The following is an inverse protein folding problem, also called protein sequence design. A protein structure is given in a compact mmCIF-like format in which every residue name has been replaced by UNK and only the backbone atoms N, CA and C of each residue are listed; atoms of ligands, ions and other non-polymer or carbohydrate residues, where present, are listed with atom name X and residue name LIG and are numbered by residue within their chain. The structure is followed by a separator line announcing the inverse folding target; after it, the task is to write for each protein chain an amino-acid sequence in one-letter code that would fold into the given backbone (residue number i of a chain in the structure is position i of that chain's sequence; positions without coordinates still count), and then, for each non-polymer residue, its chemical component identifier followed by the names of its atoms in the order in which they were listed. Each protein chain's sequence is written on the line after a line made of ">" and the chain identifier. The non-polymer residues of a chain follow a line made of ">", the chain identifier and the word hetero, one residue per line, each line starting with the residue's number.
data_IF_863875166236
#
_entry.id   IF_863875166236
#
_cell.length_a   1.000
_cell.length_b   1.000
_cell.length_c   1.000
_cell.angle_alpha   90.00
_cell.angle_beta   90.00
_cell.angle_gamma   90.00
#
_symmetry.space_group_name_H-M   'P 1'
#
loop_
_entity.id
_entity.type
_entity.pdbx_description
1 polymer ?
#
# COMPACT_ATOMS: atom_id res chain seq x y z
N UNK A 1 46.52 -12.78 -4.10
CA UNK A 1 45.50 -12.90 -2.66
C UNK A 1 44.64 -11.17 -2.27
N UNK A 2 45.02 -10.02 -3.20
CA UNK A 2 44.19 -9.08 -2.64
C UNK A 2 42.99 -9.40 -3.37
N UNK A 3 42.82 -9.59 -4.27
CA UNK A 3 41.47 -9.81 -5.36
C UNK A 3 40.68 -11.46 -4.54
N UNK A 4 41.25 -11.95 -3.50
CA UNK A 4 39.97 -13.03 -2.89
C UNK A 4 40.00 -12.57 -1.46
N UNK A 5 40.48 -11.44 -0.80
CA UNK A 5 40.06 -10.62 0.24
C UNK A 5 38.29 -10.00 -0.36
N UNK A 6 38.87 -9.61 -1.11
CA UNK A 6 37.53 -8.61 -1.19
C UNK A 6 36.63 -9.67 -1.87
N UNK A 7 36.27 -10.51 -2.63
CA UNK A 7 35.17 -11.30 -2.41
C UNK A 7 34.97 -11.83 -1.40
N UNK A 8 35.64 -12.13 -0.15
CA UNK A 8 35.72 -12.54 1.29
C UNK A 8 35.00 -11.21 1.85
N UNK A 9 35.63 -10.33 1.63
CA UNK A 9 34.93 -8.94 2.16
C UNK A 9 33.38 -8.89 1.98
N UNK A 10 33.13 -8.48 0.49
CA UNK A 10 32.11 -8.53 -0.09
C UNK A 10 30.67 -9.30 0.17
N UNK A 11 31.15 -10.93 0.26
CA UNK A 11 30.53 -11.75 0.93
C UNK A 11 29.32 -11.70 2.34
N UNK A 12 31.18 -11.39 3.37
CA UNK A 12 30.21 -10.72 4.86
C UNK A 12 29.51 -9.50 4.61
N UNK A 13 29.53 -8.23 3.67
CA UNK A 13 29.09 -7.56 3.67
C UNK A 13 27.52 -7.99 3.39
N UNK A 14 27.32 -8.45 2.54
CA UNK A 14 26.03 -9.07 1.79
C UNK A 14 25.59 -10.00 3.19
N UNK A 15 26.23 -10.84 3.77
CA UNK A 15 25.72 -11.91 4.77
C UNK A 15 24.98 -10.94 5.78
N UNK A 16 25.50 -9.98 6.01
CA UNK A 16 24.61 -9.11 7.61
C UNK A 16 23.16 -8.54 7.14
N UNK A 17 23.54 -8.12 5.46
CA UNK A 17 22.10 -7.83 4.91
C UNK A 17 20.92 -8.15 5.22
N UNK A 18 21.36 -9.56 4.60
CA UNK A 18 20.46 -10.65 4.65
C UNK A 18 19.60 -11.68 6.04
N UNK A 19 20.40 -10.90 7.55
CA UNK A 19 20.17 -11.83 8.73
C UNK A 19 19.80 -10.99 9.82
N UNK A 20 19.22 -9.63 9.42
CA UNK A 20 18.53 -8.66 9.94
C UNK A 20 17.25 -9.76 10.50
N UNK A 21 17.04 -10.86 11.35
CA UNK A 21 15.66 -11.35 12.06
C UNK A 21 14.63 -9.44 12.24
N UNK A 22 13.92 -10.02 11.34
CA UNK A 22 13.16 -8.27 11.23
C UNK A 22 12.18 -8.79 12.67
N UNK A 23 12.72 -7.78 13.31
CA UNK A 23 11.68 -7.69 14.48
C UNK A 23 10.35 -6.60 14.13
N UNK A 24 9.75 -7.31 13.21
CA UNK A 24 8.95 -6.54 12.70
C UNK A 24 7.77 -5.88 14.20
N UNK A 25 8.09 -4.61 13.94
CA UNK A 25 7.33 -3.86 15.02
C UNK A 25 5.89 -4.89 15.02
N UNK A 26 5.84 -5.44 16.02
CA UNK A 26 3.89 -6.20 16.43
C UNK A 26 2.92 -4.63 15.86
N UNK A 27 2.09 -4.98 14.89
CA UNK A 27 1.42 -3.53 14.29
C UNK A 27 0.46 -4.68 14.74
N UNK A 28 -0.01 -3.71 15.31
CA UNK A 28 -1.58 -3.32 16.44
C UNK A 28 -2.52 -3.37 15.03
N UNK A 29 -3.73 -3.91 15.66
CA UNK A 29 -4.50 -4.20 14.57
C UNK A 29 -5.57 -2.49 14.06
N UNK A 30 -5.15 -1.60 14.82
CA UNK A 30 -5.53 -0.39 14.97
C UNK A 30 -4.18 0.57 13.52
N UNK A 31 -3.13 -0.08 13.97
CA UNK A 31 -1.62 -0.07 12.98
C UNK A 31 -2.82 -0.49 11.60
N UNK A 32 -2.73 -1.37 11.56
CA UNK A 32 -3.10 -1.88 10.02
C UNK A 32 -4.61 -1.22 9.63
N UNK A 33 -5.38 -1.30 10.31
CA UNK A 33 -6.92 -0.45 10.06
C UNK A 33 -6.67 0.79 9.26
N UNK A 34 -5.75 1.88 9.97
CA UNK A 34 -5.06 3.65 10.24
C UNK A 34 -4.23 3.09 8.67
N UNK A 35 -3.78 2.11 8.27
CA UNK A 35 -2.96 2.25 7.32
C UNK A 35 -3.79 1.85 6.17
N UNK A 36 -5.01 0.80 5.88
CA UNK A 36 -5.76 0.82 4.95
C UNK A 36 -6.53 2.06 4.51
N UNK A 37 -7.25 2.73 5.48
CA UNK A 37 -7.54 3.81 5.60
C UNK A 37 -6.85 4.96 4.74
N UNK A 38 -5.74 5.13 4.98
CA UNK A 38 -5.06 5.97 4.51
C UNK A 38 -4.66 5.89 2.92
N UNK A 39 -4.37 4.44 2.71
CA UNK A 39 -3.91 4.02 1.53
C UNK A 39 -5.26 4.52 -0.02
N UNK A 40 -6.38 3.83 0.93
CA UNK A 40 -7.73 3.81 0.38
C UNK A 40 -7.65 5.21 0.09
N UNK A 41 -7.59 6.62 1.06
CA UNK A 41 -7.63 7.97 0.82
C UNK A 41 -6.45 8.43 -0.74
N UNK A 42 -5.12 7.81 -0.42
CA UNK A 42 -4.11 7.98 -1.31
C UNK A 42 -4.71 7.53 -2.79
N UNK A 43 -5.32 6.71 -2.55
CA UNK A 43 -5.97 5.70 -4.24
C UNK A 43 -6.75 6.94 -4.69
N UNK A 44 -8.02 7.46 -3.78
CA UNK A 44 -8.63 8.26 -4.24
C UNK A 44 -8.27 9.56 -5.11
N UNK A 45 -7.73 10.06 -4.18
CA UNK A 45 -6.90 11.17 -4.05
C UNK A 45 -6.23 11.39 -5.69
N UNK A 46 -5.40 10.05 -5.99
CA UNK A 46 -4.81 9.40 -6.99
C UNK A 46 -5.94 9.58 -8.74
N UNK A 47 -6.88 8.99 -8.11
CA UNK A 47 -8.29 8.79 -9.16
C UNK A 47 -8.66 10.28 -9.43
N UNK A 48 -8.89 10.79 -8.27
CA UNK A 48 -9.95 12.13 -8.70
C UNK A 48 -8.63 13.06 -9.26
N UNK A 49 -7.42 13.33 -8.94
CA UNK A 49 -6.74 14.22 -9.78
C UNK A 49 -6.50 13.93 -10.85
N UNK A 50 -6.17 12.49 -11.09
CA UNK A 50 -6.00 11.93 -12.56
C UNK A 50 -6.89 11.99 -13.59
N UNK A 51 -8.45 11.92 -13.27
CA UNK A 51 -9.74 12.48 -13.66
C UNK A 51 -9.32 13.77 -14.51
N UNK A 52 -9.19 14.97 -13.05
CA UNK A 52 -9.26 16.69 -13.27
C UNK A 52 -7.72 16.79 -14.12
N UNK A 53 -6.89 16.34 -14.02
CA UNK A 53 -5.72 16.28 -15.39
C UNK A 53 -5.94 16.32 -16.55
N UNK A 54 -6.94 14.51 -16.73
CA UNK A 54 -7.19 14.28 -18.11
C UNK A 54 -8.38 15.55 -18.56
N UNK A 55 -9.32 16.00 -17.98
CA UNK A 55 -10.58 16.89 -18.04
C UNK A 55 -9.66 18.02 -18.83
N UNK A 56 -9.60 19.36 -17.95
CA UNK A 56 -8.22 20.53 -18.06
C UNK A 56 -7.32 20.13 -19.19
N UNK A 57 -6.59 19.05 -19.14
CA UNK A 57 -5.54 18.91 -20.34
C UNK A 57 -6.86 18.71 -21.60
N UNK A 58 -8.33 17.71 -21.68
CA UNK A 58 -8.46 17.66 -23.05
C UNK A 58 -8.98 19.24 -23.50
N UNK A 59 -9.71 19.97 -22.15
CA UNK A 59 -10.28 21.32 -22.96
C UNK A 59 -9.41 22.23 -23.54
N UNK A 60 -7.95 22.30 -22.61
CA UNK A 60 -6.53 23.09 -22.76
C UNK A 60 -6.35 22.78 -24.58
N UNK A 61 -6.48 21.53 -24.61
CA UNK A 61 -5.98 20.71 -25.86
C UNK A 61 -6.92 21.46 -27.17
N UNK A 62 -8.71 21.01 -27.01
CA UNK A 62 -9.55 21.20 -27.47
C UNK A 62 -9.31 23.17 -28.41
N UNK A 63 -9.13 23.67 -27.42
CA UNK A 63 -9.03 25.60 -27.07
C UNK A 63 -7.94 25.91 -27.66
N UNK A 64 -7.07 25.48 -27.41
CA UNK A 64 -5.37 25.67 -28.76
C UNK A 64 -5.77 24.75 -29.97
N UNK A 65 -6.29 24.04 -30.55
CA UNK A 65 -7.00 23.85 -32.06
C UNK A 65 -7.45 24.48 -32.60
N UNK A 66 -8.39 25.15 -31.81
CA UNK A 66 -9.53 26.16 -32.74
C UNK A 66 -8.84 27.45 -32.72
N UNK A 67 -8.46 28.03 -31.76
CA UNK A 67 -8.05 29.51 -31.51
C UNK A 67 -6.61 29.30 -31.92
N UNK A 68 -6.17 29.81 -33.53
CA UNK A 68 -5.11 30.05 -34.15
C UNK A 68 -4.08 31.17 -33.41
N UNK A 69 -4.78 31.23 -31.65
CA UNK A 69 -3.26 32.78 -31.33
C UNK A 69 -2.72 32.40 -30.26
N UNK A 70 -3.22 30.45 -30.38
CA UNK A 70 -2.52 30.20 -29.26
C UNK A 70 -1.07 29.13 -29.77
N UNK A 71 -0.25 29.47 -29.22
CA UNK A 71 1.26 28.63 -29.31
C UNK A 71 1.12 27.49 -29.54
N UNK A 72 1.62 26.51 -30.74
CA UNK A 72 2.05 25.12 -30.53
C UNK A 72 2.36 24.55 -29.19
N UNK A 73 3.27 25.00 -28.46
CA UNK A 73 4.30 24.87 -27.10
C UNK A 73 2.53 24.87 -26.42
N UNK A 74 1.63 25.71 -26.24
CA UNK A 74 0.50 25.44 -25.13
C UNK A 74 -0.10 24.38 -25.34
N UNK A 75 -0.72 24.30 -26.62
CA UNK A 75 -1.59 22.53 -27.17
C UNK A 75 -0.60 21.76 -26.45
N UNK A 76 0.54 21.63 -27.32
CA UNK A 76 1.22 19.95 -26.71
C UNK A 76 1.03 19.79 -25.27
N UNK A 77 1.71 21.20 -24.44
CA UNK A 77 1.51 20.75 -22.83
C UNK A 77 0.03 20.14 -22.57
N UNK A 78 -0.76 20.53 -22.99
CA UNK A 78 -2.42 20.13 -22.44
C UNK A 78 -2.63 19.00 -22.95
N UNK A 79 -2.25 18.41 -24.17
CA UNK A 79 -2.11 17.11 -24.14
C UNK A 79 -1.32 16.05 -23.61
N UNK A 80 -0.18 16.42 -23.39
CA UNK A 80 0.63 15.95 -22.11
C UNK A 80 -0.06 15.74 -20.82
N UNK A 81 -0.86 16.80 -19.99
CA UNK A 81 -1.63 17.01 -19.32
C UNK A 81 -2.74 15.89 -19.26
N UNK A 82 -3.42 15.91 -20.50
CA UNK A 82 -4.28 15.04 -20.84
C UNK A 82 -3.84 13.67 -21.08
N UNK A 83 -2.93 12.87 -20.90
CA UNK A 83 -2.36 11.82 -21.16
C UNK A 83 -1.58 11.21 -19.76
N UNK A 84 -1.14 12.31 -19.13
CA UNK A 84 -0.59 11.98 -17.93
C UNK A 84 -1.77 11.56 -16.76
N UNK A 85 -2.65 11.89 -16.96
CA UNK A 85 -4.19 12.01 -16.36
C UNK A 85 -4.29 10.44 -15.71
N UNK A 86 -4.77 10.03 -16.66
CA UNK A 86 -4.86 8.20 -17.17
C UNK A 86 -3.74 7.53 -16.20
N UNK A 87 -2.78 8.01 -16.69
CA UNK A 87 -1.56 7.23 -16.39
C UNK A 87 -1.89 7.57 -14.54
N UNK A 88 -1.26 8.42 -14.07
CA UNK A 88 -1.88 9.53 -12.32
C UNK A 88 -2.89 8.11 -12.09
N UNK A 89 -4.24 7.79 -12.54
CA UNK A 89 -5.04 7.01 -11.82
C UNK A 89 -4.28 5.51 -11.94
N UNK A 90 -3.54 5.20 -12.85
CA UNK A 90 -3.20 3.87 -12.67
C UNK A 90 -2.22 3.39 -11.24
N UNK A 91 -1.68 4.39 -11.65
CA UNK A 91 -0.69 4.54 -10.38
C UNK A 91 -1.43 4.09 -9.14
N UNK A 92 -2.92 4.52 -8.75
CA UNK A 92 -4.05 4.52 -7.69
C UNK A 92 -3.85 2.81 -7.15
N UNK A 93 -3.76 1.98 -8.13
CA UNK A 93 -4.00 0.36 -8.14
C UNK A 93 -3.79 -0.11 -6.89
N UNK A 94 -2.30 0.03 -7.40
CA UNK A 94 -1.16 -0.53 -5.65
C UNK A 94 -2.00 -0.12 -4.48
N UNK A 95 -2.43 1.08 -4.57
CA UNK A 95 -2.88 1.73 -3.03
C UNK A 95 -3.60 1.48 -2.46
N UNK A 96 -4.95 0.84 -3.72
CA UNK A 96 -6.18 0.12 -3.45
C UNK A 96 -6.19 -1.00 -3.12
N UNK A 97 -4.98 -1.96 -3.67
CA UNK A 97 -5.02 -3.17 -3.49
C UNK A 97 -4.15 -3.44 -1.70
N UNK A 98 -3.02 -2.98 -1.70
CA UNK A 98 -2.19 -2.66 -0.36
C UNK A 98 -3.52 -2.34 0.73
N UNK A 99 -4.42 -1.07 0.71
CA UNK A 99 -5.34 -1.16 1.67
C UNK A 99 -6.29 -1.91 1.77
N UNK A 100 -7.20 -3.14 0.71
CA UNK A 100 -7.53 -4.05 0.88
C UNK A 100 -6.58 -5.54 1.49
N UNK A 101 -5.52 -5.56 1.07
CA UNK A 101 -4.82 -6.27 2.50
C UNK A 101 -4.75 -6.31 3.62
N UNK A 102 -4.33 -4.47 3.69
CA UNK A 102 -4.25 -4.12 5.44
C UNK A 102 -5.47 -4.25 5.78
N UNK A 103 -6.91 -4.31 5.38
CA UNK A 103 -7.96 -4.21 5.67
C UNK A 103 -7.89 -5.67 6.12
N UNK A 104 -7.76 -6.80 5.39
CA UNK A 104 -8.03 -8.24 5.67
C UNK A 104 -7.49 -8.60 7.10
N UNK A 105 -6.13 -8.08 6.91
CA UNK A 105 -5.09 -8.17 8.03
C UNK A 105 -5.33 -7.87 9.59
N UNK A 106 -6.04 -6.63 9.41
CA UNK A 106 -6.77 -6.02 10.71
C UNK A 106 -7.92 -7.28 11.30
N UNK A 107 -8.58 -7.29 10.19
CA UNK A 107 -9.80 -8.25 10.75
C UNK A 107 -9.43 -9.59 10.95
N UNK A 108 -8.01 -9.99 10.53
CA UNK A 108 -7.25 -11.25 11.57
C UNK A 108 -6.79 -11.23 12.30
N UNK A 109 -6.71 -10.48 13.11
CA UNK A 109 -5.61 -9.82 13.60
C UNK A 109 -7.46 -9.49 15.44
N UNK A 110 -8.11 -9.40 14.67
CA UNK A 110 -9.20 -9.28 15.71
C UNK A 110 -10.29 -10.47 16.24
N UNK A 111 -9.74 -11.62 14.15
CA UNK A 111 -10.17 -13.18 14.96
C UNK A 111 -8.86 -13.34 16.03
N UNK A 112 -8.51 -13.16 16.92
CA UNK A 112 -7.39 -13.59 17.89
C UNK A 112 -7.99 -15.01 18.35
N UNK A 113 -7.29 -15.84 18.00
CA UNK A 113 -7.19 -17.35 18.93
C UNK A 113 -7.30 -17.06 20.50
N UNK A 114 -8.63 -17.38 20.91
CA UNK A 114 -8.73 -17.18 22.81
C UNK A 114 -7.71 -18.24 22.92
N UNK A 115 -6.73 -18.19 24.07
CA UNK A 115 -6.51 -19.43 24.75
C UNK A 115 -7.08 -20.01 25.46
N UNK A 116 -8.20 -20.92 25.14
CA UNK A 116 -8.51 -21.76 26.11
C UNK A 116 -7.69 -22.58 26.65
N UNK A 117 -7.96 -22.78 28.15
CA UNK A 117 -7.69 -23.69 29.07
C UNK A 117 -8.58 -25.22 28.80
N UNK A 118 -8.37 -25.68 28.06
CA UNK A 118 -9.45 -27.36 27.79
C UNK A 118 -8.44 -27.87 29.08
N UNK A 119 -9.15 -28.45 30.11
CA UNK A 119 -9.05 -29.41 31.16
C UNK A 119 -9.00 -30.63 30.26
N UNK A 120 -7.95 -31.52 29.73
CA UNK A 120 -7.76 -32.56 29.77
C UNK A 120 -7.56 -33.33 30.70
N UNK A 121 -8.04 -35.02 30.92
CA UNK A 121 -8.20 -35.76 31.89
C UNK A 121 -6.81 -36.01 32.82
N UNK A 122 -5.61 -35.54 32.31
CA UNK A 122 -4.41 -35.54 33.15
C UNK A 122 -3.27 -34.37 32.83
N UNK A 123 -3.62 -33.20 32.05
CA UNK A 123 -2.15 -31.84 31.63
C UNK A 123 -3.53 -30.69 30.96
N UNK A 124 -3.68 -29.61 31.63
CA UNK A 124 -3.42 -28.26 30.76
C UNK A 124 -2.78 -28.25 29.66
N UNK A 125 -3.77 -27.73 28.33
CA UNK A 125 -2.77 -28.03 27.15
C UNK A 125 -3.60 -26.98 26.66
N UNK A 126 -3.03 -25.92 25.92
CA UNK A 126 -3.39 -24.68 25.34
C UNK A 126 -3.58 -24.84 24.04
N UNK A 127 -4.65 -25.23 23.76
CA UNK A 127 -5.28 -25.02 22.47
C UNK A 127 -5.66 -23.67 21.73
N UNK A 128 -5.15 -23.32 20.46
CA UNK A 128 -5.58 -22.21 20.20
C UNK A 128 -6.76 -22.73 19.32
N UNK A 129 -7.92 -21.73 19.45
CA UNK A 129 -9.46 -21.89 18.54
C UNK A 129 -9.67 -20.93 18.12
N UNK A 130 -10.05 -20.76 16.97
CA UNK A 130 -10.58 -19.35 16.30
C UNK A 130 -11.57 -19.01 16.87
N UNK A 131 -11.93 -17.70 18.22
CA UNK A 131 -12.64 -17.04 18.65
C UNK A 131 -13.02 -15.63 18.27
N UNK A 132 -14.51 -15.59 18.07
CA UNK A 132 -14.89 -13.78 17.73
C UNK A 132 -15.71 -13.13 18.59
N UNK A 133 -14.56 -12.69 19.52
CA UNK A 133 -14.89 -11.47 20.54
C UNK A 133 -16.15 -10.33 20.28
N UNK A 134 -17.10 -10.39 20.69
CA UNK A 134 -17.83 -8.46 20.10
C UNK A 134 -17.84 -8.05 21.44
N UNK A 135 -17.85 -6.56 21.19
CA UNK A 135 -17.68 -6.07 22.28
C UNK A 135 -19.07 -5.01 22.16
N UNK A 136 -20.20 -5.56 23.30
CA UNK A 136 -21.40 -4.69 23.57
C UNK A 136 -21.46 -3.30 24.17
N UNK A 137 -21.80 -2.78 23.50
CA UNK A 137 -21.43 -0.78 24.81
C UNK A 137 -22.83 -0.38 24.68
N UNK A 138 -24.04 -0.34 25.70
CA UNK A 138 -24.57 -0.06 26.01
C UNK A 138 -24.42 1.94 26.55
#
# INVERSE_FOLDING_TARGET
>A
MKKIIFIITFFLVTGRLLSQAETSPEFTKEDYLQKSKNQNTIGWVLVSSGIVMTVVGAIGFSNGMDDNDQSDSETDTYGFVMLAGPLVSLGSIPFFISSGRNSKKSIALTLSNQPNFASQQYAFVVRPEPSLTFKIVF
#
